data_IF_963196355015
#
_entry.id   IF_963196355015
#
_cell.length_a   1.000
_cell.length_b   1.000
_cell.length_c   1.000
_cell.angle_alpha   90.00
_cell.angle_beta   90.00
_cell.angle_gamma   90.00
#
_symmetry.space_group_name_H-M   'P 1'
#
loop_
_entity.id
_entity.type
_entity.pdbx_description
1 polymer ?
#
# COMPACT_ATOMS: atom_id res chain seq x y z
N UNK A 1 91.48 -26.40 -0.34
CA UNK A 1 91.13 -25.60 -2.22
C UNK A 1 91.15 -26.19 -2.48
N UNK A 2 90.26 -25.63 -3.45
CA UNK A 2 88.89 -25.84 -4.46
C UNK A 2 89.49 -26.66 -5.81
N UNK A 3 88.78 -27.37 -6.18
CA UNK A 3 87.33 -26.96 -7.11
C UNK A 3 86.67 -28.62 -7.44
N UNK A 4 85.32 -28.49 -6.39
CA UNK A 4 84.16 -29.40 -7.28
C UNK A 4 84.70 -29.04 -9.00
N UNK A 5 83.97 -29.98 -9.60
CA UNK A 5 82.30 -29.80 -10.47
C UNK A 5 82.15 -31.72 -11.01
N UNK A 6 81.35 -32.32 -10.40
CA UNK A 6 80.90 -33.62 -10.62
C UNK A 6 79.47 -33.04 -11.52
N UNK A 7 79.86 -33.53 -13.44
CA UNK A 7 79.09 -33.37 -13.72
C UNK A 7 77.96 -34.59 -14.14
N UNK A 8 76.88 -34.40 -12.54
CA UNK A 8 75.72 -35.21 -12.77
C UNK A 8 74.23 -34.47 -14.01
N UNK A 9 74.72 -35.61 -14.62
CA UNK A 9 73.23 -35.13 -16.36
C UNK A 9 72.20 -35.55 -15.36
N UNK A 10 70.88 -34.55 -15.03
CA UNK A 10 70.20 -34.57 -14.59
C UNK A 10 69.15 -35.11 -16.12
N UNK A 11 68.10 -36.45 -15.90
CA UNK A 11 66.95 -36.54 -16.78
C UNK A 11 66.52 -35.47 -17.39
N UNK A 12 66.17 -35.62 -19.06
CA UNK A 12 65.10 -34.85 -19.32
C UNK A 12 64.21 -34.44 -18.75
N UNK A 13 63.28 -33.81 -18.36
CA UNK A 13 61.93 -33.41 -17.93
C UNK A 13 61.30 -33.63 -19.22
N UNK A 14 60.63 -34.54 -19.77
CA UNK A 14 59.46 -34.53 -20.77
C UNK A 14 58.54 -33.72 -20.53
N UNK A 15 58.20 -32.24 -20.93
CA UNK A 15 57.19 -31.49 -20.82
C UNK A 15 56.41 -32.56 -21.80
N UNK A 16 54.68 -32.66 -20.51
CA UNK A 16 53.67 -33.08 -20.98
C UNK A 16 53.19 -31.93 -21.25
N UNK A 17 53.06 -31.48 -22.97
CA UNK A 17 52.02 -30.41 -23.36
C UNK A 17 50.71 -30.83 -23.93
N UNK A 18 50.04 -30.77 -22.42
CA UNK A 18 48.63 -30.93 -22.40
C UNK A 18 47.59 -30.11 -23.65
N UNK A 19 48.02 -31.10 -24.81
CA UNK A 19 47.32 -30.79 -26.21
C UNK A 19 45.85 -31.26 -25.86
N UNK A 20 44.75 -30.34 -25.81
CA UNK A 20 43.42 -30.23 -25.85
C UNK A 20 43.41 -29.08 -26.40
N UNK A 21 43.23 -28.89 -28.03
CA UNK A 21 42.49 -28.01 -28.89
C UNK A 21 41.78 -27.43 -28.69
N UNK A 22 41.48 -25.89 -28.47
CA UNK A 22 40.61 -25.43 -27.72
C UNK A 22 39.87 -25.16 -29.15
N UNK A 23 38.77 -25.72 -29.04
CA UNK A 23 37.60 -25.39 -30.68
C UNK A 23 36.83 -24.04 -31.15
N UNK A 24 38.16 -23.05 -31.45
CA UNK A 24 37.70 -21.81 -31.76
C UNK A 24 36.46 -21.40 -32.48
N UNK A 25 36.05 -22.06 -33.16
CA UNK A 25 34.63 -22.17 -33.72
C UNK A 25 33.41 -22.17 -33.05
N UNK A 26 33.52 -22.85 -31.66
CA UNK A 26 32.18 -23.46 -30.91
C UNK A 26 32.02 -22.00 -29.85
N UNK A 27 33.86 -21.52 -29.21
CA UNK A 27 33.67 -20.32 -28.88
C UNK A 27 33.48 -19.18 -29.62
N UNK A 28 33.53 -18.75 -30.73
CA UNK A 28 32.96 -18.02 -31.61
C UNK A 28 31.56 -17.34 -32.01
N UNK A 29 30.79 -19.15 -32.00
CA UNK A 29 29.66 -19.12 -31.86
C UNK A 29 29.02 -18.72 -30.74
N UNK A 30 29.33 -19.14 -29.66
CA UNK A 30 28.88 -18.37 -28.16
C UNK A 30 28.85 -17.41 -28.03
N UNK A 31 30.18 -16.47 -28.79
CA UNK A 31 30.20 -15.29 -28.15
C UNK A 31 28.95 -14.00 -29.11
N UNK A 32 28.64 -14.76 -30.59
CA UNK A 32 27.59 -14.08 -30.99
C UNK A 32 26.57 -14.59 -30.67
N UNK A 33 25.80 -15.60 -30.36
CA UNK A 33 24.72 -16.21 -29.43
C UNK A 33 24.32 -14.93 -28.26
N UNK A 34 25.53 -14.07 -27.21
CA UNK A 34 25.83 -13.66 -26.20
C UNK A 34 24.75 -12.17 -26.37
N UNK A 35 25.82 -11.70 -28.10
CA UNK A 35 25.56 -10.56 -28.34
C UNK A 35 24.66 -9.91 -28.91
N UNK A 36 23.66 -11.33 -29.73
CA UNK A 36 22.41 -11.22 -30.03
C UNK A 36 21.48 -10.92 -28.97
N UNK A 37 21.59 -11.78 -27.77
CA UNK A 37 20.87 -11.73 -26.90
C UNK A 37 21.12 -10.85 -25.83
N UNK A 38 21.99 -9.82 -26.07
CA UNK A 38 21.91 -8.30 -25.46
C UNK A 38 21.22 -7.83 -26.10
N UNK A 39 21.16 -7.71 -27.51
CA UNK A 39 20.46 -6.60 -28.18
C UNK A 39 19.12 -6.49 -28.22
N UNK A 40 18.71 -8.24 -28.08
CA UNK A 40 17.10 -8.36 -28.06
C UNK A 40 16.69 -7.74 -26.60
N UNK A 41 17.13 -7.63 -25.81
CA UNK A 41 17.15 -7.24 -24.58
C UNK A 41 17.05 -5.89 -24.29
N UNK A 42 18.09 -5.59 -24.97
CA UNK A 42 18.18 -3.88 -25.48
C UNK A 42 16.66 -3.11 -25.93
N UNK A 43 16.03 -3.79 -27.16
CA UNK A 43 15.26 -3.71 -27.85
C UNK A 43 13.61 -3.59 -27.25
N UNK A 44 13.79 -4.70 -26.21
CA UNK A 44 12.90 -4.89 -25.28
C UNK A 44 12.58 -3.68 -24.52
N UNK A 45 14.14 -3.36 -23.82
CA UNK A 45 14.00 -2.44 -23.07
C UNK A 45 13.86 -0.38 -23.18
N UNK A 46 13.70 -0.39 -24.72
CA UNK A 46 13.71 0.32 -25.31
C UNK A 46 11.87 0.32 -26.04
N UNK A 47 11.69 -0.90 -25.95
CA UNK A 47 9.98 -0.49 -27.06
C UNK A 47 9.31 -0.67 -25.53
N UNK A 48 9.64 -1.44 -24.19
CA UNK A 48 8.86 -0.69 -23.37
C UNK A 48 9.05 0.62 -22.48
N UNK A 49 9.58 1.39 -23.29
CA UNK A 49 9.84 2.84 -22.96
C UNK A 49 8.94 3.89 -23.78
N UNK A 50 8.16 3.74 -24.66
CA UNK A 50 8.13 4.22 -25.94
C UNK A 50 6.89 4.52 -25.87
N UNK A 51 5.92 4.27 -24.82
CA UNK A 51 4.51 4.58 -25.27
C UNK A 51 4.03 5.59 -24.14
N UNK A 52 3.72 7.43 -24.60
CA UNK A 52 3.45 8.49 -23.96
C UNK A 52 2.37 8.53 -24.46
N UNK A 53 1.57 8.49 -22.75
CA UNK A 53 0.27 8.65 -22.77
C UNK A 53 -0.20 9.94 -21.65
N UNK A 54 0.22 11.15 -22.00
CA UNK A 54 -0.30 12.51 -21.31
C UNK A 54 -1.70 12.60 -20.93
N UNK A 55 -1.82 12.43 -19.45
CA UNK A 55 -3.03 13.21 -18.59
C UNK A 55 -3.40 12.00 -17.48
N UNK A 56 -2.56 11.86 -16.94
CA UNK A 56 -3.16 10.83 -15.64
C UNK A 56 -3.64 12.40 -14.20
N UNK A 57 -4.71 12.29 -13.68
CA UNK A 57 -4.67 13.29 -12.67
C UNK A 57 -4.10 13.05 -11.50
N UNK A 58 -3.47 13.91 -11.01
CA UNK A 58 -2.70 14.40 -10.22
C UNK A 58 -3.28 14.47 -8.98
N UNK A 59 -4.89 14.88 -8.85
CA UNK A 59 -5.42 15.04 -7.86
C UNK A 59 -6.36 14.81 -7.29
N UNK A 60 -6.88 13.96 -7.60
CA UNK A 60 -8.28 12.96 -6.92
C UNK A 60 -7.45 11.48 -5.99
N UNK A 61 -8.19 10.65 -5.39
CA UNK A 61 -8.04 9.86 -4.59
C UNK A 61 -8.00 8.82 -5.65
N UNK A 62 -7.51 7.65 -5.57
CA UNK A 62 -7.72 6.24 -6.26
C UNK A 62 -8.01 4.77 -5.51
N UNK A 63 -8.00 5.19 -4.45
CA UNK A 63 -8.60 4.37 -3.65
C UNK A 63 -10.09 3.56 -4.28
N UNK A 64 -9.57 2.25 -4.27
CA UNK A 64 -11.73 1.61 -5.24
C UNK A 64 -12.22 1.79 -4.22
N UNK A 65 -13.79 1.80 -4.74
CA UNK A 65 -14.46 1.09 -3.85
C UNK A 65 -14.70 -0.16 -3.39
N UNK A 66 -13.83 -1.10 -4.12
CA UNK A 66 -13.68 -2.51 -3.32
C UNK A 66 -11.83 -2.64 -3.33
N UNK A 67 -11.85 -2.81 -2.00
CA UNK A 67 -10.17 -3.33 -2.45
C UNK A 67 -9.84 -4.29 -0.26
N UNK A 68 -9.14 -4.55 0.03
CA UNK A 68 -8.16 -5.29 1.00
C UNK A 68 -7.39 -4.09 1.98
N UNK A 69 -7.49 -4.60 3.01
CA UNK A 69 -7.32 -3.91 4.53
C UNK A 69 -6.14 -4.93 5.03
N UNK A 70 -5.31 -4.52 5.21
CA UNK A 70 -4.35 -5.66 6.02
C UNK A 70 -3.51 -4.85 6.87
N UNK A 71 -2.85 -5.28 7.61
CA UNK A 71 -1.78 -5.03 8.29
C UNK A 71 -0.01 -5.35 7.39
N UNK A 72 0.25 -3.30 7.86
CA UNK A 72 1.77 -3.92 7.18
C UNK A 72 2.86 -4.72 7.94
N UNK A 73 2.31 -5.16 8.73
CA UNK A 73 4.20 -5.43 9.59
C UNK A 73 3.22 -5.71 11.54
N UNK A 74 3.51 -6.92 11.71
CA UNK A 74 3.55 -7.00 13.35
C UNK A 74 3.80 -6.13 14.15
N UNK A 75 4.88 -5.27 13.95
CA UNK A 75 6.02 -4.66 14.47
C UNK A 75 5.17 -3.36 14.53
N UNK A 76 4.83 -2.96 12.98
CA UNK A 76 5.10 -1.46 12.98
C UNK A 76 3.22 -1.01 12.34
N UNK A 77 2.69 -0.44 12.99
CA UNK A 77 0.98 0.21 13.36
C UNK A 77 0.86 0.59 11.79
N UNK A 78 1.17 0.29 10.77
CA UNK A 78 0.80 0.88 9.77
C UNK A 78 -0.24 -0.30 8.96
N UNK A 79 -1.03 0.18 8.26
CA UNK A 79 -1.93 -0.57 7.75
C UNK A 79 -1.77 -0.43 5.87
N UNK A 80 -1.64 -1.82 5.03
CA UNK A 80 -1.92 -1.46 3.49
C UNK A 80 -2.99 -1.36 2.97
N UNK A 81 -3.66 -1.07 1.97
CA UNK A 81 -4.99 -0.58 0.86
C UNK A 81 -4.18 -1.28 -0.01
N UNK A 82 -4.81 -2.65 -0.51
CA UNK A 82 -3.93 -3.17 -1.73
C UNK A 82 -5.61 -3.61 -2.81
N UNK A 83 -5.69 -4.07 -3.70
CA UNK A 83 -6.97 -4.47 -4.93
C UNK A 83 -6.44 -4.68 -6.31
N UNK A 84 -7.74 -4.83 -7.02
CA UNK A 84 -7.16 -4.82 -7.99
C UNK A 84 -7.05 -3.69 -8.98
N UNK A 85 -5.88 -3.60 -9.93
CA UNK A 85 -6.08 -2.28 -10.51
C UNK A 85 -7.21 -2.11 -11.75
N UNK A 86 -7.94 -0.80 -10.84
CA UNK A 86 -9.06 -0.50 -11.37
C UNK A 86 -8.59 0.39 -12.90
N UNK A 87 -7.51 0.86 -12.97
CA UNK A 87 -7.07 1.20 -14.57
C UNK A 87 -6.93 0.11 -15.48
N UNK A 88 -6.89 -0.95 -15.22
CA UNK A 88 -7.06 -2.38 -16.14
C UNK A 88 -8.44 -2.85 -16.79
N UNK A 89 -9.26 -2.43 -16.24
CA UNK A 89 -10.74 -2.63 -16.02
C UNK A 89 -11.52 -2.94 -17.61
N UNK A 90 -10.68 -2.94 -18.29
CA UNK A 90 -11.12 -2.90 -19.47
C UNK A 90 -10.46 -3.50 -21.13
N UNK A 91 -9.53 -3.93 -20.68
CA UNK A 91 -8.75 -4.86 -21.82
C UNK A 91 -8.11 -6.10 -21.54
N UNK A 92 -8.40 -7.22 -21.90
CA UNK A 92 -8.03 -8.56 -22.47
C UNK A 92 -6.60 -8.78 -21.59
N UNK A 93 -7.10 -10.25 -21.26
CA UNK A 93 -6.20 -11.54 -21.53
C UNK A 93 -5.30 -11.76 -20.60
N UNK A 94 -5.77 -13.08 -19.62
CA UNK A 94 -5.05 -13.88 -18.49
C UNK A 94 -4.03 -13.59 -17.82
N UNK A 95 -3.95 -12.60 -17.94
CA UNK A 95 -2.65 -12.21 -16.77
C UNK A 95 -3.43 -12.34 -15.60
N UNK A 96 -2.94 -12.83 -14.44
CA UNK A 96 -3.85 -13.03 -13.39
C UNK A 96 -3.32 -11.66 -12.40
N UNK A 97 -4.34 -10.74 -12.58
CA UNK A 97 -3.80 -9.03 -12.22
C UNK A 97 -3.42 -9.20 -10.43
N UNK A 98 -2.09 -9.27 -10.44
CA UNK A 98 -1.60 -9.24 -8.82
C UNK A 98 -2.17 -7.74 -8.22
N UNK A 99 -2.25 -8.32 -7.25
CA UNK A 99 -2.90 -7.05 -6.07
C UNK A 99 -1.66 -5.66 -6.16
N UNK A 100 -2.29 -4.90 -6.64
CA UNK A 100 -1.48 -3.41 -6.04
C UNK A 100 -1.87 -2.67 -5.11
N UNK A 101 -0.45 -2.12 -4.44
CA UNK A 101 -0.63 -1.70 -3.13
C UNK A 101 -1.06 0.08 -3.95
N UNK A 102 -2.53 0.41 -3.14
CA UNK A 102 -3.08 1.66 -3.61
C UNK A 102 -2.96 3.06 -2.41
N UNK A 103 -2.55 2.34 -0.90
CA UNK A 103 -2.17 3.40 0.10
C UNK A 103 -1.83 2.63 1.33
N UNK A 104 -0.89 3.55 2.31
CA UNK A 104 -0.21 3.26 3.43
C UNK A 104 -0.79 4.39 4.31
N UNK A 105 -1.85 3.85 5.49
CA UNK A 105 -1.91 4.30 6.34
C UNK A 105 -0.80 4.74 7.77
N UNK A 106 -0.12 5.44 7.51
CA UNK A 106 0.97 5.47 8.54
C UNK A 106 0.44 5.52 10.50
N UNK A 107 0.55 5.21 11.16
CA UNK A 107 0.66 5.61 12.21
C UNK A 107 1.89 5.96 12.93
N UNK A 108 1.94 7.17 13.34
CA UNK A 108 3.50 8.15 14.05
C UNK A 108 3.15 6.76 15.58
N UNK A 109 4.50 6.35 15.76
CA UNK A 109 5.10 6.32 17.09
C UNK A 109 4.60 7.13 17.67
N UNK A 110 4.56 8.10 17.62
CA UNK A 110 5.03 9.26 19.27
C UNK A 110 3.91 10.60 19.19
N UNK A 111 3.15 10.30 18.35
CA UNK A 111 2.10 11.47 18.15
C UNK A 111 0.72 11.09 18.61
N UNK A 112 -0.20 11.51 19.63
CA UNK A 112 -1.04 10.83 20.32
C UNK A 112 -2.12 11.34 18.91
N UNK A 113 -2.50 10.34 18.32
CA UNK A 113 -3.98 10.27 17.49
C UNK A 113 -3.92 10.83 15.90
N UNK A 114 -2.74 10.94 15.63
CA UNK A 114 -2.12 12.09 14.03
C UNK A 114 -1.80 10.46 13.36
N UNK A 115 -2.85 10.63 12.06
CA UNK A 115 -2.67 9.64 11.29
C UNK A 115 -2.27 10.12 9.98
N UNK A 116 -1.34 9.73 9.48
CA UNK A 116 -1.25 10.34 7.60
C UNK A 116 -1.41 9.15 6.53
N UNK A 117 -2.01 9.36 5.76
CA UNK A 117 -2.64 8.22 4.41
C UNK A 117 -1.43 8.83 3.42
N UNK A 118 -0.71 7.78 3.17
CA UNK A 118 0.15 7.83 1.95
C UNK A 118 -0.09 7.21 0.77
N UNK A 119 -0.89 7.97 -0.28
CA UNK A 119 -1.42 7.04 -1.29
C UNK A 119 -0.10 7.00 -2.08
N UNK A 120 -0.13 5.66 -2.64
CA UNK A 120 1.11 5.34 -3.98
C UNK A 120 0.44 5.74 -5.07
N UNK A 121 0.60 6.46 -5.87
CA UNK A 121 0.66 7.15 -7.37
C UNK A 121 1.45 6.26 -8.40
N UNK A 122 0.77 5.46 -9.50
CA UNK A 122 1.47 5.45 -10.92
C UNK A 122 1.31 6.51 -11.78
N UNK A 123 2.83 6.80 -11.91
CA UNK A 123 2.90 7.26 -13.40
C UNK A 123 2.37 5.79 -14.30
N UNK A 124 2.14 6.92 -15.61
CA UNK A 124 2.24 5.45 -16.91
C UNK A 124 3.79 5.09 -17.37
N UNK A 125 4.48 5.04 -16.72
CA UNK A 125 5.76 4.78 -16.58
C UNK A 125 6.20 3.47 -15.87
N UNK A 126 5.05 3.21 -15.04
CA UNK A 126 5.62 2.32 -14.05
C UNK A 126 6.08 2.72 -12.53
N UNK A 127 6.31 4.25 -12.43
CA UNK A 127 7.09 4.90 -11.76
C UNK A 127 6.20 4.78 -10.56
N UNK A 128 6.15 4.53 -8.81
CA UNK A 128 5.27 4.65 -8.01
C UNK A 128 5.85 5.78 -6.95
N UNK A 129 4.81 7.08 -7.04
CA UNK A 129 5.37 8.07 -6.17
C UNK A 129 4.07 8.04 -5.16
N UNK A 130 4.86 8.41 -3.86
CA UNK A 130 3.90 8.69 -2.46
C UNK A 130 3.22 10.13 -2.52
N UNK A 131 2.21 10.23 -2.18
CA UNK A 131 1.19 11.32 -1.94
C UNK A 131 0.48 11.17 -1.10
N UNK A 132 0.92 12.34 0.07
CA UNK A 132 -0.46 12.69 1.78
C UNK A 132 -1.50 13.09 0.97
N UNK A 133 -2.88 12.50 0.95
CA UNK A 133 -3.79 12.73 0.72
C UNK A 133 -4.60 12.81 1.94
N UNK A 134 -4.61 12.12 3.22
CA UNK A 134 -5.17 12.64 4.27
C UNK A 134 -4.51 12.20 5.58
N UNK A 135 -4.67 13.51 5.91
CA UNK A 135 -4.26 13.78 7.56
C UNK A 135 -5.32 13.55 8.65
N UNK A 136 -5.34 13.23 9.71
CA UNK A 136 -6.21 12.80 10.15
C UNK A 136 -5.82 12.75 12.05
N UNK A 137 -6.72 13.49 12.93
CA UNK A 137 -6.36 13.81 13.88
C UNK A 137 -7.28 13.68 14.66
N UNK A 138 -6.96 12.50 15.87
CA UNK A 138 -7.59 12.14 17.04
C UNK A 138 -7.49 13.63 18.52
N UNK A 139 -8.45 13.84 18.81
CA UNK A 139 -8.40 14.75 20.39
C UNK A 139 -8.84 13.78 21.39
N UNK A 140 -7.23 13.02 21.55
CA UNK A 140 -7.39 11.42 22.26
C UNK A 140 -7.20 11.87 23.77
N UNK A 141 -8.46 12.05 24.57
CA UNK A 141 -8.46 11.29 26.10
C UNK A 141 -9.59 11.28 26.34
N UNK A 142 -10.84 12.30 25.51
CA UNK A 142 -12.07 12.63 26.37
C UNK A 142 -13.19 11.77 25.34
N UNK A 143 -12.93 12.19 23.68
CA UNK A 143 -14.07 12.25 23.01
C UNK A 143 -13.94 10.84 22.20
N UNK A 144 -14.69 9.72 21.78
CA UNK A 144 -15.21 8.90 20.73
C UNK A 144 -14.90 9.70 19.32
N UNK A 145 -14.33 10.70 19.02
CA UNK A 145 -14.59 11.19 17.82
C UNK A 145 -12.92 11.64 17.34
N UNK A 146 -13.37 11.17 16.00
CA UNK A 146 -12.00 11.08 15.29
C UNK A 146 -12.53 12.33 13.48
N UNK A 147 -11.52 13.61 13.85
CA UNK A 147 -11.45 14.29 12.54
C UNK A 147 -10.26 13.81 11.59
N UNK A 148 -10.89 13.82 10.74
CA UNK A 148 -9.72 13.28 9.01
C UNK A 148 -10.22 14.57 8.18
N UNK A 149 -9.64 15.45 8.07
CA UNK A 149 -8.83 16.13 6.78
C UNK A 149 -8.25 15.81 5.86
N UNK A 150 -8.75 15.66 4.62
CA UNK A 150 -7.96 15.54 3.19
C UNK A 150 -7.40 16.57 2.79
N UNK A 151 -6.34 16.46 2.09
CA UNK A 151 -5.15 17.65 1.94
C UNK A 151 -5.34 17.48 0.49
N UNK A 152 -5.39 18.51 -0.08
CA UNK A 152 -5.64 18.34 -1.73
C UNK A 152 -4.78 19.69 -2.11
N UNK A 153 -4.39 19.20 -3.16
CA UNK A 153 -3.50 20.42 -3.93
C UNK A 153 -4.61 21.82 -5.04
N UNK A 154 -5.54 21.02 -5.50
CA UNK A 154 -6.56 22.07 -6.59
C UNK A 154 -8.15 21.59 -5.97
N UNK A 155 -8.79 22.85 -5.05
CA UNK A 155 -9.99 22.39 -4.57
C UNK A 155 -10.64 22.34 -5.71
N UNK A 156 -10.88 22.52 -6.77
CA UNK A 156 -11.90 22.67 -7.98
C UNK A 156 -12.11 21.69 -8.51
N UNK A 157 -11.47 20.38 -8.94
CA UNK A 157 -12.00 18.83 -8.66
C UNK A 157 -11.98 18.24 -7.84
N UNK A 158 -11.65 18.58 -6.83
CA UNK A 158 -12.61 17.20 -5.89
C UNK A 158 -13.90 16.91 -5.46
N UNK A 159 -14.06 16.16 -5.42
CA UNK A 159 -15.60 16.10 -5.20
C UNK A 159 -15.68 15.55 -3.32
N UNK A 160 -15.54 14.54 -2.70
CA UNK A 160 -16.20 14.23 -1.43
C UNK A 160 -14.77 14.34 -0.83
N UNK A 161 -13.95 14.33 -1.15
CA UNK A 161 -12.47 14.55 -1.16
C UNK A 161 -11.96 15.96 -0.53
N UNK A 162 -12.89 17.11 -1.16
CA UNK A 162 -12.84 17.85 -0.38
C UNK A 162 -13.11 18.34 1.29
N UNK A 163 -14.05 17.65 1.31
CA UNK A 163 -14.79 17.53 2.46
C UNK A 163 -14.14 17.25 3.67
N UNK A 164 -14.59 18.09 4.86
CA UNK A 164 -14.22 17.33 6.22
C UNK A 164 -14.83 16.44 7.20
N UNK A 165 -14.21 15.56 7.30
CA UNK A 165 -15.16 14.00 7.81
C UNK A 165 -14.84 14.15 9.67
N UNK A 166 -15.89 14.10 10.34
CA UNK A 166 -16.17 13.49 11.76
C UNK A 166 -16.63 12.37 11.93
N UNK A 167 -15.99 11.06 12.65
CA UNK A 167 -16.29 10.10 12.67
C UNK A 167 -16.52 10.16 14.48
N UNK A 168 -18.00 9.78 14.70
CA UNK A 168 -17.98 9.55 16.31
C UNK A 168 -18.86 8.38 16.87
N UNK A 169 -18.51 7.57 17.82
CA UNK A 169 -18.68 6.52 18.15
C UNK A 169 -19.28 6.26 19.43
N UNK A 170 -19.95 4.90 19.64
CA UNK A 170 -20.28 4.71 21.33
C UNK A 170 -19.85 3.38 21.53
N UNK A 171 -20.43 3.28 22.94
CA UNK A 171 -18.93 2.21 22.88
C UNK A 171 -19.85 0.75 22.94
N UNK A 172 -20.47 0.46 22.08
CA UNK A 172 -21.79 -0.33 21.69
C UNK A 172 -20.71 -0.07 20.32
N UNK A 173 -19.99 0.35 19.93
CA UNK A 173 -19.24 0.76 18.52
C UNK A 173 -20.43 0.94 17.30
N UNK A 174 -21.04 1.31 17.23
CA UNK A 174 -22.34 1.87 16.52
C UNK A 174 -21.92 3.63 16.75
N UNK A 175 -21.86 4.21 15.61
CA UNK A 175 -21.82 5.57 15.43
C UNK A 175 -22.23 6.54 14.22
N UNK A 176 -21.94 7.17 13.89
CA UNK A 176 -22.27 8.76 13.00
C UNK A 176 -20.85 9.15 12.20
N UNK A 177 -20.65 9.04 10.61
CA UNK A 177 -20.07 9.48 9.91
C UNK A 177 -20.56 10.87 9.85
N UNK A 178 -19.97 12.50 10.26
CA UNK A 178 -20.81 13.56 9.55
C UNK A 178 -19.29 14.09 9.08
N UNK A 179 -19.84 15.03 7.81
CA UNK A 179 -19.30 15.85 7.27
C UNK A 179 -19.73 17.09 7.19
N UNK A 180 -18.83 18.01 6.64
CA UNK A 180 -18.46 19.44 6.32
C UNK A 180 -18.03 19.65 4.93
N UNK A 181 -18.69 20.12 4.08
CA UNK A 181 -18.17 20.66 2.88
C UNK A 181 -18.15 22.14 2.85
N UNK A 182 -17.24 22.70 2.18
CA UNK A 182 -16.96 24.37 2.05
C UNK A 182 -17.74 24.74 0.57
N UNK A 183 -17.58 23.70 -0.16
CA UNK A 183 -18.14 23.40 -1.65
C UNK A 183 -19.81 23.79 -1.55
N UNK A 184 -20.17 23.11 -0.74
CA UNK A 184 -21.59 22.99 -0.39
C UNK A 184 -21.96 24.12 0.56
N UNK A 185 -21.42 25.29 0.97
CA UNK A 185 -21.50 25.81 2.20
C UNK A 185 -21.95 25.55 3.17
N UNK A 186 -21.60 24.64 3.55
CA UNK A 186 -22.07 23.62 4.70
C UNK A 186 -20.65 24.31 5.99
N UNK A 187 -21.92 25.23 6.59
CA UNK A 187 -21.06 25.74 7.90
C UNK A 187 -20.19 24.60 9.19
N UNK A 188 -21.71 23.96 9.63
CA UNK A 188 -21.91 22.98 10.42
C UNK A 188 -21.42 21.32 10.30
N UNK A 189 -21.16 20.57 10.50
CA UNK A 189 -21.14 19.06 10.44
C UNK A 189 -22.34 18.64 10.56
N UNK A 190 -22.62 18.00 9.11
CA UNK A 190 -24.04 17.13 8.81
C UNK A 190 -23.98 15.86 8.86
N UNK A 191 -25.06 14.85 9.81
CA UNK A 191 -24.89 13.59 9.44
C UNK A 191 -25.40 13.18 8.52
N UNK A 192 -24.09 11.78 7.72
CA UNK A 192 -24.23 11.55 6.24
C UNK A 192 -24.41 9.87 6.28
N UNK A 193 -23.87 9.17 7.20
CA UNK A 193 -24.23 7.90 7.75
C UNK A 193 -24.02 7.74 9.09
N UNK A 194 -24.96 6.32 9.01
CA UNK A 194 -24.54 5.67 10.07
C UNK A 194 -23.77 4.45 9.79
N UNK A 195 -23.11 3.99 11.00
CA UNK A 195 -22.66 2.96 10.94
C UNK A 195 -22.78 1.81 12.51
N UNK A 196 -22.64 0.38 12.35
CA UNK A 196 -23.14 -0.47 12.97
C UNK A 196 -22.06 -1.82 12.75
N UNK A 197 -21.20 -2.60 13.78
CA UNK A 197 -20.62 -3.31 13.84
C UNK A 197 -19.52 -3.41 14.97
N UNK A 198 -18.49 -4.18 14.56
CA UNK A 198 -17.38 -3.72 15.58
C UNK A 198 -16.24 -4.15 14.66
N UNK A 199 -14.89 -3.15 14.40
CA UNK A 199 -14.00 -3.75 13.69
C UNK A 199 -13.34 -4.66 13.59
N UNK A 200 -13.09 -5.76 14.68
CA UNK A 200 -12.80 -6.77 14.91
C UNK A 200 -13.60 -7.80 13.64
N UNK A 201 -15.19 -7.55 14.15
CA UNK A 201 -15.95 -8.62 13.19
C UNK A 201 -16.76 -8.18 11.69
N UNK A 202 -16.37 -6.83 11.27
CA UNK A 202 -17.08 -6.30 10.27
C UNK A 202 -17.87 -5.09 11.13
N UNK A 203 -17.70 -4.30 9.52
CA UNK A 203 -18.72 -3.15 10.06
C UNK A 203 -19.74 -2.99 8.73
N UNK A 204 -20.68 -2.09 8.59
CA UNK A 204 -21.73 -1.73 7.98
C UNK A 204 -22.13 -0.51 8.11
N UNK A 205 -21.70 0.08 6.81
CA UNK A 205 -21.99 1.23 6.44
C UNK A 205 -23.99 1.58 6.00
N UNK A 206 -24.74 2.73 6.35
CA UNK A 206 -25.57 2.53 5.71
C UNK A 206 -26.02 4.28 5.62
N UNK A 207 -27.12 4.73 5.26
CA UNK A 207 -27.91 5.90 5.23
C UNK A 207 -28.31 6.20 6.70
N UNK A 208 -28.42 7.36 6.89
CA UNK A 208 -28.94 7.83 8.33
C UNK A 208 -30.51 7.45 8.82
N UNK A 209 -30.95 6.76 8.18
CA UNK A 209 -32.47 6.36 8.42
C UNK A 209 -32.17 5.12 7.95
N UNK A 210 -31.35 4.25 7.85
CA UNK A 210 -31.14 2.78 7.96
C UNK A 210 -31.14 1.87 6.70
N UNK A 211 -31.84 2.65 5.53
CA UNK A 211 -32.65 2.28 4.13
C UNK A 211 -31.76 2.07 3.13
N UNK A 212 -30.77 2.80 3.11
CA UNK A 212 -28.97 2.33 2.30
C UNK A 212 -28.31 1.86 2.38
N UNK A 213 -27.97 0.81 1.91
CA UNK A 213 -26.26 0.18 2.05
C UNK A 213 -25.42 0.99 1.48
N UNK A 214 -24.36 1.82 2.51
CA UNK A 214 -23.42 2.33 1.62
C UNK A 214 -22.12 1.84 1.37
N UNK A 215 -22.10 0.18 2.29
CA UNK A 215 -20.91 -0.79 2.17
C UNK A 215 -20.76 -1.19 3.72
N UNK A 216 -19.90 -2.47 3.60
CA UNK A 216 -19.43 -3.07 4.58
C UNK A 216 -17.74 -3.26 4.41
N UNK A 217 -17.15 -3.40 5.48
CA UNK A 217 -16.24 -4.24 5.69
C UNK A 217 -16.41 -5.55 6.62
N UNK A 218 -15.71 -6.89 6.10
CA UNK A 218 -16.11 -7.97 6.64
C UNK A 218 -15.05 -8.29 8.08
N UNK A 219 -14.80 -9.23 8.55
CA UNK A 219 -14.37 -10.10 9.42
C UNK A 219 -12.76 -10.06 8.86
N UNK A 220 -11.81 -9.90 9.73
CA UNK A 220 -10.25 -9.94 9.33
C UNK A 220 -10.60 -11.84 9.31
N UNK A 221 -9.86 -12.30 8.35
CA UNK A 221 -9.35 -13.52 7.81
C UNK A 221 -8.25 -13.84 9.13
N UNK A 222 -8.22 -15.03 10.27
CA UNK A 222 -7.30 -15.09 10.77
C UNK A 222 -6.66 -16.10 9.83
N UNK A 223 -5.73 -16.32 9.79
CA UNK A 223 -4.11 -17.09 9.39
C UNK A 223 -3.66 -16.56 7.92
N UNK A 224 -2.08 -16.21 8.47
CA UNK A 224 -0.89 -16.37 7.90
C UNK A 224 -0.36 -14.89 7.34
N UNK A 225 -1.24 -13.90 7.18
CA UNK A 225 -1.46 -12.86 6.16
C UNK A 225 -1.89 -11.57 7.15
N UNK A 226 -1.90 -11.55 8.14
CA UNK A 226 -1.42 -9.92 8.73
C UNK A 226 -3.06 -9.86 8.98
N UNK A 227 -4.06 -10.49 9.27
CA UNK A 227 -5.49 -9.99 9.77
C UNK A 227 -5.87 -8.90 8.61
N UNK A 228 -5.71 -9.60 7.29
CA UNK A 228 -7.02 -9.31 5.79
C UNK A 228 -8.29 -9.34 5.96
N UNK A 229 -8.78 -7.67 5.74
CA UNK A 229 -10.23 -7.46 5.70
C UNK A 229 -10.75 -7.22 4.05
N UNK A 230 -11.41 -7.78 3.74
CA UNK A 230 -12.48 -6.94 2.30
C UNK A 230 -12.97 -5.83 2.67
N UNK A 231 -12.82 -4.43 2.29
CA UNK A 231 -13.49 -3.57 2.22
C UNK A 231 -14.81 -3.35 0.97
N UNK A 232 -15.74 -3.03 1.13
CA UNK A 232 -16.87 -2.73 -0.29
C UNK A 232 -17.31 -1.29 -0.14
N UNK A 233 -17.27 -0.29 -0.71
CA UNK A 233 -18.22 1.04 -0.19
C UNK A 233 -19.12 1.00 -1.97
N UNK A 234 -20.11 1.57 -1.62
CA UNK A 234 -21.32 1.62 -2.92
C UNK A 234 -20.57 3.15 -3.61
N UNK A 235 -20.54 2.89 -5.00
CA UNK A 235 -20.33 4.82 -5.53
C UNK A 235 -21.30 5.88 -5.27
N UNK A 236 -22.53 5.28 -4.46
CA UNK A 236 -23.61 6.50 -4.39
C UNK A 236 -23.23 6.49 -2.37
N UNK A 237 -22.45 6.04 -2.07
CA UNK A 237 -22.09 6.60 -0.54
C UNK A 237 -21.68 8.07 -0.32
N UNK A 238 -21.72 8.34 0.59
CA UNK A 238 -21.72 10.44 0.66
C UNK A 238 -20.76 10.43 1.26
N UNK A 239 -19.58 9.67 1.30
CA UNK A 239 -18.20 9.91 2.16
C UNK A 239 -16.76 9.01 0.86
N UNK A 240 -15.82 9.27 1.10
CA UNK A 240 -14.68 8.04 -0.07
C UNK A 240 -14.14 7.04 0.43
N UNK A 241 -14.28 6.11 -0.18
CA UNK A 241 -14.16 4.52 0.07
C UNK A 241 -13.03 4.55 1.43
N UNK A 242 -11.84 5.27 1.11
CA UNK A 242 -11.18 5.24 2.27
C UNK A 242 -11.49 5.62 3.95
N UNK A 243 -12.41 5.77 4.14
CA UNK A 243 -13.43 6.51 5.37
C UNK A 243 -13.28 5.23 6.34
N UNK A 244 -13.62 3.85 6.15
CA UNK A 244 -14.06 2.26 6.96
C UNK A 244 -12.88 2.27 7.26
N UNK A 245 -11.20 2.54 6.37
CA UNK A 245 -10.31 1.93 6.46
C UNK A 245 -9.69 2.77 8.12
N UNK A 246 -9.55 4.02 7.87
CA UNK A 246 -9.61 5.03 8.42
C UNK A 246 -10.23 4.55 9.90
N UNK A 247 -11.19 4.37 10.28
CA UNK A 247 -12.11 3.95 11.53
C UNK A 247 -11.71 2.68 11.68
N UNK A 248 -11.10 1.73 10.80
CA UNK A 248 -10.48 0.90 11.57
C UNK A 248 -9.33 0.66 12.39
N UNK A 249 -8.18 1.34 11.60
CA UNK A 249 -7.29 1.92 12.06
C UNK A 249 -7.02 2.79 13.06
N UNK A 250 -8.07 3.25 13.11
CA UNK A 250 -7.91 4.49 14.33
C UNK A 250 -8.77 3.46 15.81
N UNK A 251 -9.42 2.41 15.62
CA UNK A 251 -10.43 2.12 16.56
C UNK A 251 -9.07 0.55 16.89
N UNK A 252 -8.12 -0.05 15.63
CA UNK A 252 -7.37 -1.34 17.04
C UNK A 252 -5.96 -0.22 17.47
N UNK A 253 -5.58 0.89 17.36
CA UNK A 253 -5.07 2.03 17.38
C UNK A 253 -5.04 2.04 19.44
N UNK A 254 -6.51 2.87 19.47
CA UNK A 254 -7.13 3.17 20.59
C UNK A 254 -7.14 2.14 21.52
N UNK A 255 -7.55 0.38 21.07
CA UNK A 255 -7.69 -0.38 21.65
C UNK A 255 -6.17 -0.99 22.49
N UNK A 256 -4.94 -0.95 21.49
CA UNK A 256 -3.82 -1.57 22.22
C UNK A 256 -3.10 -0.13 23.03
N UNK A 257 -3.27 1.24 23.04
CA UNK A 257 -3.18 2.38 23.87
C UNK A 257 -3.91 1.57 25.27
N UNK A 258 -5.09 1.74 25.21
CA UNK A 258 -5.55 1.02 26.53
C UNK A 258 -5.22 -0.19 27.41
N UNK A 259 -4.78 -1.11 25.95
CA UNK A 259 -4.04 -2.45 26.66
C UNK A 259 -2.95 -1.84 27.24
N UNK A 260 -1.78 -1.13 26.61
CA UNK A 260 -0.85 -1.12 27.63
C UNK A 260 -0.71 -0.31 28.55
N UNK A 261 -1.48 0.83 28.50
CA UNK A 261 -1.84 1.35 29.95
C UNK A 261 -2.59 0.66 31.23
N UNK A 262 -3.11 -0.70 31.35
CA UNK A 262 -3.72 -1.65 31.99
C UNK A 262 -2.92 -2.08 32.13
N UNK A 263 -1.69 -2.68 31.16
CA UNK A 263 -0.19 -3.67 31.61
C UNK A 263 0.27 -2.88 32.33
N UNK A 264 0.80 -1.50 32.48
CA UNK A 264 1.38 -0.80 33.11
C UNK A 264 1.21 -0.28 34.78
N UNK A 265 -0.15 -0.27 34.74
CA UNK A 265 -0.72 -0.36 36.04
C UNK A 265 -0.28 -1.83 37.19
N UNK A 266 -0.75 -2.85 36.26
CA UNK A 266 -0.58 -4.06 37.21
C UNK A 266 1.02 -4.56 36.79
N UNK A 267 1.96 -3.96 36.28
CA UNK A 267 3.53 -4.14 36.80
C UNK A 267 3.97 -3.29 37.84
N UNK A 268 2.95 -1.94 38.41
CA UNK A 268 3.56 -1.54 39.12
C UNK A 268 2.62 -1.28 40.68
N UNK A 269 2.27 -2.89 40.98
CA UNK A 269 1.60 -3.33 42.06
C UNK A 269 2.51 -4.18 42.71
#
# INVERSE_FOLDING_TARGET
MNDDINAERLPLLETEEDQNPINYKEQCCCCLFSIIMVIILFIVIITSNSFSYSNLSTDKSIIPNEYKLRYKSFWEYNYIIEGYPTEFNGQTNNQQSEFIKYAEIVVPYWTYGNFNVVEFRHDPNGTIFPVSTATSKIDAYLTNEVEILFTATNVADLGLESCEYRISWTWMFNGYIRRRCEKNNESVFKQVAFFKGHPAWGLTFLSVDENINYGYSTRSAFFWDLYVRDVFIDPIAPFPPIIPSLYTAYYDYLERIRQRHSNKRDDSK
#
